data_IF_683552758403
#
_entry.id   IF_683552758403
#
_cell.length_a   1.000
_cell.length_b   1.000
_cell.length_c   1.000
_cell.angle_alpha   90.00
_cell.angle_beta   90.00
_cell.angle_gamma   90.00
#
_symmetry.space_group_name_H-M   'P 1'
#
loop_
_entity.id
_entity.type
_entity.pdbx_description
1 polymer ?
#
# COMPACT_ATOMS: atom_id res chain seq x y z
N UNK A 1 32.87 -24.25 18.46
CA UNK A 1 33.93 -22.47 18.19
C UNK A 1 33.45 -23.02 16.92
N UNK A 2 35.03 -23.27 16.11
CA UNK A 2 35.34 -23.18 14.75
C UNK A 2 33.46 -23.76 13.98
N UNK A 3 32.86 -24.00 14.13
CA UNK A 3 31.60 -24.80 13.56
C UNK A 3 30.85 -23.72 13.74
N UNK A 4 30.29 -22.83 14.85
CA UNK A 4 29.74 -22.16 15.57
C UNK A 4 29.34 -20.40 14.54
N UNK A 5 31.38 -20.30 14.52
CA UNK A 5 31.68 -19.13 13.63
C UNK A 5 31.47 -19.46 12.17
N UNK A 6 31.83 -20.60 11.45
CA UNK A 6 31.16 -21.12 9.79
C UNK A 6 29.48 -21.10 9.77
N UNK A 7 28.91 -21.45 10.77
CA UNK A 7 27.52 -21.27 10.73
C UNK A 7 26.95 -19.53 10.69
N UNK A 8 27.51 -18.49 11.22
CA UNK A 8 27.44 -17.19 11.78
C UNK A 8 28.09 -16.66 10.64
N UNK A 9 28.89 -16.70 9.64
CA UNK A 9 29.36 -16.38 8.72
C UNK A 9 28.60 -16.82 7.46
N UNK A 10 27.80 -18.06 7.52
CA UNK A 10 26.71 -18.76 6.10
C UNK A 10 25.82 -17.95 6.41
N UNK A 11 25.15 -17.58 7.75
CA UNK A 11 24.13 -16.51 7.90
C UNK A 11 24.26 -15.13 7.56
N UNK A 12 25.31 -14.59 7.77
CA UNK A 12 26.07 -13.25 7.53
C UNK A 12 25.44 -13.33 6.11
N UNK A 13 26.66 -14.21 5.66
CA UNK A 13 26.67 -14.18 4.14
C UNK A 13 25.20 -13.86 2.80
N UNK A 14 24.51 -14.58 3.57
CA UNK A 14 22.72 -15.09 3.00
C UNK A 14 21.77 -13.62 3.26
N UNK A 15 22.32 -13.08 4.13
CA UNK A 15 21.99 -11.73 4.44
C UNK A 15 22.43 -10.67 3.81
N UNK A 16 23.74 -10.49 3.17
CA UNK A 16 24.32 -9.74 2.71
C UNK A 16 23.54 -10.11 1.05
N UNK A 17 24.26 -11.29 0.53
CA UNK A 17 22.86 -11.47 -0.40
C UNK A 17 21.42 -11.36 -1.13
N UNK A 18 20.85 -11.25 -0.02
CA UNK A 18 19.57 -10.88 0.10
C UNK A 18 18.92 -9.21 -0.01
N UNK A 19 20.19 -8.16 0.54
CA UNK A 19 19.92 -6.96 1.03
C UNK A 19 19.32 -6.49 -0.68
N UNK A 20 18.07 -6.43 -0.86
CA UNK A 20 17.30 -5.91 -1.77
C UNK A 20 17.58 -3.85 -1.35
N UNK A 21 17.98 -3.41 -2.66
CA UNK A 21 18.24 -2.16 -3.08
C UNK A 21 17.35 -1.42 -3.97
N UNK A 22 16.41 -1.83 -4.40
CA UNK A 22 16.12 -1.54 -5.26
C UNK A 22 14.37 -2.12 -5.12
N UNK A 23 13.53 -1.19 -5.45
CA UNK A 23 11.54 -2.01 -5.41
C UNK A 23 11.06 -0.70 -6.29
N UNK A 24 9.95 -2.03 -6.84
CA UNK A 24 8.47 -1.28 -7.87
C UNK A 24 7.57 -1.05 -6.73
N UNK A 25 7.10 -0.13 -6.60
CA UNK A 25 5.87 0.47 -5.68
C UNK A 25 4.49 0.61 -7.01
N UNK A 26 3.67 -0.31 -6.93
CA UNK A 26 2.31 -0.58 -7.63
C UNK A 26 1.37 0.17 -7.01
N UNK A 27 -0.23 0.32 -7.48
CA UNK A 27 -1.07 0.36 -7.16
C UNK A 27 -1.32 -0.91 -6.66
N UNK A 28 -1.53 -1.52 -5.30
CA UNK A 28 -2.12 -3.28 -5.41
C UNK A 28 -3.49 -3.44 -5.37
N UNK A 29 -4.53 -2.65 -5.30
CA UNK A 29 -5.97 -2.67 -5.64
C UNK A 29 -6.06 -3.02 -7.03
N UNK A 30 -5.09 -1.73 -7.93
CA UNK A 30 -5.01 -2.42 -9.67
C UNK A 30 -5.57 -1.30 -10.30
N UNK A 31 -5.66 -0.90 -11.36
CA UNK A 31 -6.18 0.20 -12.23
C UNK A 31 -6.93 -0.01 -13.64
N UNK A 32 -7.58 1.26 -13.63
CA UNK A 32 -8.72 1.20 -14.32
C UNK A 32 -8.11 0.75 -15.90
N UNK A 33 -8.98 0.46 -17.30
CA UNK A 33 -8.41 0.38 -18.19
C UNK A 33 -7.73 1.48 -19.32
N UNK A 34 -8.73 2.52 -18.72
CA UNK A 34 -8.17 3.63 -19.31
C UNK A 34 -7.94 5.08 -19.05
N UNK A 35 -7.70 4.81 -17.27
CA UNK A 35 -6.87 5.35 -16.27
C UNK A 35 -5.20 5.53 -16.47
N UNK A 36 -4.66 6.93 -15.79
CA UNK A 36 -3.24 6.70 -15.41
C UNK A 36 -2.93 5.73 -14.93
N UNK A 37 -2.21 5.13 -15.39
CA UNK A 37 -1.20 4.03 -14.61
C UNK A 37 0.56 4.36 -14.69
N UNK A 38 0.95 4.63 -13.15
CA UNK A 38 2.44 4.67 -12.90
C UNK A 38 2.60 3.70 -11.65
N UNK A 39 3.70 3.34 -11.99
CA UNK A 39 5.00 2.68 -10.78
C UNK A 39 5.67 3.42 -10.91
N UNK A 40 6.30 3.34 -9.28
CA UNK A 40 7.38 4.69 -8.84
C UNK A 40 8.16 3.79 -8.38
N UNK A 41 9.51 3.65 -9.33
CA UNK A 41 10.71 2.66 -8.99
C UNK A 41 11.53 3.60 -7.78
N UNK A 42 11.92 2.86 -6.75
CA UNK A 42 13.30 3.43 -6.45
C UNK A 42 14.17 2.74 -5.46
N UNK A 43 15.14 3.28 -5.31
CA UNK A 43 16.76 2.11 -5.30
C UNK A 43 17.68 3.26 -4.49
N UNK A 44 18.52 2.51 -3.21
CA UNK A 44 19.13 2.65 -2.27
C UNK A 44 20.65 3.56 -2.86
N UNK A 45 20.79 3.17 -4.14
CA UNK A 45 21.85 3.18 -5.01
C UNK A 45 21.40 4.81 -6.10
N UNK A 46 22.42 4.65 -7.00
CA UNK A 46 22.31 5.54 -8.56
C UNK A 46 21.73 5.08 -9.85
N UNK A 47 21.76 3.69 -9.97
CA UNK A 47 21.33 3.20 -11.01
C UNK A 47 19.84 3.60 -11.53
N UNK A 48 19.58 4.00 -12.68
CA UNK A 48 18.04 3.96 -13.06
C UNK A 48 18.13 3.21 -13.90
N UNK A 49 16.47 2.69 -14.26
CA UNK A 49 15.80 1.89 -15.29
C UNK A 49 15.99 3.19 -16.50
N UNK A 50 16.08 2.56 -18.04
CA UNK A 50 15.62 3.56 -18.63
C UNK A 50 14.18 2.62 -20.00
N UNK A 51 13.61 2.08 -19.02
CA UNK A 51 12.94 0.97 -19.76
C UNK A 51 12.22 0.23 -18.75
N UNK A 52 11.23 -0.49 -18.74
CA UNK A 52 10.39 -1.51 -18.31
C UNK A 52 9.34 -2.32 -19.01
N UNK A 53 8.84 -3.38 -18.29
CA UNK A 53 8.27 -4.47 -18.80
C UNK A 53 7.01 -4.98 -18.04
N UNK A 54 5.57 -4.88 -18.44
CA UNK A 54 5.23 -5.71 -17.75
C UNK A 54 4.72 -7.29 -18.43
N UNK A 55 5.14 -7.91 -17.35
CA UNK A 55 4.68 -9.80 -17.91
C UNK A 55 3.04 -10.09 -17.15
N UNK A 56 2.54 -10.45 -17.57
CA UNK A 56 1.10 -11.24 -17.39
C UNK A 56 1.32 -12.72 -16.69
N UNK A 57 1.05 -12.40 -15.79
CA UNK A 57 1.47 -13.71 -14.85
C UNK A 57 0.55 -14.80 -14.74
N UNK A 58 -0.58 -14.57 -15.48
CA UNK A 58 -0.88 -16.29 -16.14
C UNK A 58 -0.24 -17.36 -17.19
N UNK A 59 0.22 -16.24 -18.20
CA UNK A 59 1.10 -16.69 -19.49
C UNK A 59 2.72 -16.63 -19.05
N UNK A 60 3.52 -15.92 -18.47
CA UNK A 60 4.88 -15.97 -17.67
C UNK A 60 5.37 -14.86 -19.03
N UNK A 61 4.90 -13.99 -19.57
CA UNK A 61 5.02 -13.71 -21.03
C UNK A 61 5.07 -11.87 -20.75
N UNK A 62 6.16 -11.25 -21.27
CA UNK A 62 6.00 -9.73 -21.47
C UNK A 62 5.27 -9.11 -22.54
N UNK A 63 4.01 -8.45 -22.34
CA UNK A 63 2.83 -8.10 -22.77
C UNK A 63 3.47 -6.89 -23.07
N UNK A 64 3.82 -6.24 -22.89
CA UNK A 64 3.87 -4.81 -22.71
C UNK A 64 5.71 -4.24 -22.45
N UNK A 65 6.13 -3.27 -23.37
CA UNK A 65 7.87 -2.98 -23.13
C UNK A 65 7.18 -1.36 -22.98
N UNK A 66 8.03 -0.69 -21.81
CA UNK A 66 7.06 0.84 -21.35
C UNK A 66 8.86 1.72 -21.32
N UNK A 67 8.64 2.46 -22.04
CA UNK A 67 10.26 3.41 -22.22
C UNK A 67 9.83 4.80 -21.93
N UNK A 68 8.51 5.16 -21.13
CA UNK A 68 8.14 6.25 -20.73
C UNK A 68 8.39 6.56 -19.16
N UNK A 69 10.12 6.26 -18.76
CA UNK A 69 10.67 6.50 -17.72
C UNK A 69 10.89 8.04 -17.69
N UNK A 70 10.22 8.67 -16.20
CA UNK A 70 10.38 9.91 -15.63
C UNK A 70 11.28 9.16 -14.34
N UNK A 71 12.44 10.37 -14.64
CA UNK A 71 13.11 9.89 -13.33
C UNK A 71 12.82 11.43 -12.99
N UNK A 72 12.81 10.96 -10.93
CA UNK A 72 12.30 12.05 -10.09
C UNK A 72 13.25 12.17 -9.04
N UNK A 73 14.62 11.94 -8.91
CA UNK A 73 15.47 12.13 -8.29
C UNK A 73 15.42 11.73 -6.92
N UNK A 74 16.63 12.15 -6.32
CA UNK A 74 16.16 11.68 -4.87
C UNK A 74 14.92 11.97 -3.58
N UNK A 75 14.87 10.88 -3.06
CA UNK A 75 13.72 11.28 -2.47
C UNK A 75 14.67 10.88 -0.77
N UNK A 76 13.68 11.12 0.57
CA UNK A 76 13.88 11.03 1.84
C UNK A 76 14.95 9.55 2.17
N UNK A 77 14.49 8.67 1.35
CA UNK A 77 14.59 7.50 1.64
C UNK A 77 15.75 6.96 0.49
N UNK A 78 15.69 7.26 -0.34
CA UNK A 78 16.05 6.96 -1.85
C UNK A 78 17.12 7.52 -2.69
N UNK A 79 18.02 7.34 -3.25
CA UNK A 79 19.00 8.34 -3.76
C UNK A 79 18.53 8.18 -5.32
N UNK A 80 18.22 7.11 -5.63
CA UNK A 80 16.98 7.58 -6.97
C UNK A 80 15.92 7.27 -6.89
N UNK A 81 15.13 7.67 -7.97
CA UNK A 81 13.62 7.55 -7.75
C UNK A 81 13.10 7.80 -9.45
N UNK A 82 12.24 7.18 -9.81
CA UNK A 82 11.83 6.90 -11.58
C UNK A 82 10.08 6.77 -11.25
N UNK A 83 9.28 6.93 -12.33
CA UNK A 83 8.18 6.92 -12.50
C UNK A 83 7.73 6.43 -14.12
N UNK A 84 7.32 4.96 -13.92
CA UNK A 84 7.32 4.20 -15.22
C UNK A 84 5.40 4.26 -15.15
N UNK A 85 5.29 4.89 -16.87
CA UNK A 85 3.94 5.03 -17.13
C UNK A 85 3.77 4.21 -18.03
N UNK A 86 2.91 3.57 -17.65
CA UNK A 86 2.23 2.46 -18.69
C UNK A 86 0.70 2.30 -18.68
N UNK A 87 0.13 3.89 -18.73
CA UNK A 87 -1.52 4.13 -19.25
C UNK A 87 -1.76 3.67 -20.55
N UNK A 88 -0.68 3.39 -21.61
CA UNK A 88 -1.07 2.89 -22.77
C UNK A 88 -1.38 1.52 -23.33
N UNK A 89 -0.99 0.54 -22.08
CA UNK A 89 -1.61 -0.45 -21.68
C UNK A 89 -3.28 -0.71 -21.17
N UNK A 90 -3.87 -1.08 -21.79
CA UNK A 90 -5.64 -1.35 -21.65
C UNK A 90 -5.86 -2.61 -21.37
N UNK A 91 -5.52 -3.43 -21.42
CA UNK A 91 -5.74 -4.79 -21.39
C UNK A 91 -6.03 -5.04 -19.72
N UNK A 92 -7.05 -5.72 -19.83
CA UNK A 92 -7.22 -6.08 -18.42
C UNK A 92 -6.75 -7.69 -18.32
N UNK A 93 -6.40 -8.24 -17.42
CA UNK A 93 -5.76 -8.79 -16.25
C UNK A 93 -4.72 -8.87 -14.63
N UNK A 94 -4.00 -9.50 -14.79
CA UNK A 94 -3.42 -9.60 -13.49
C UNK A 94 -1.89 -9.61 -14.45
N UNK A 95 -0.95 -8.65 -13.60
CA UNK A 95 0.58 -8.36 -13.93
C UNK A 95 1.59 -8.02 -13.19
N UNK A 96 2.66 -8.11 -13.39
CA UNK A 96 3.60 -7.47 -12.56
C UNK A 96 4.64 -6.45 -13.69
N UNK A 97 4.80 -5.48 -13.00
CA UNK A 97 6.08 -4.74 -13.41
C UNK A 97 7.33 -5.56 -13.47
N UNK A 98 8.16 -5.33 -14.28
CA UNK A 98 10.13 -5.29 -14.20
C UNK A 98 10.66 -4.54 -14.65
N UNK A 99 11.72 -4.07 -13.74
CA UNK A 99 12.87 -3.24 -14.55
C UNK A 99 14.32 -3.87 -14.22
N UNK A 100 14.89 -4.13 -14.92
CA UNK A 100 16.02 -4.98 -14.51
C UNK A 100 15.63 -6.34 -13.92
N UNK A 101 16.42 -6.44 -12.74
CA UNK A 101 16.15 -7.31 -11.55
C UNK A 101 15.25 -7.28 -11.17
N UNK A 102 14.44 -6.52 -10.68
CA UNK A 102 13.62 -5.38 -9.84
C UNK A 102 12.35 -6.00 -10.17
N UNK A 103 11.08 -6.72 -9.22
CA UNK A 103 9.93 -6.96 -9.96
C UNK A 103 8.73 -6.47 -9.11
N UNK A 104 7.66 -5.61 -9.39
CA UNK A 104 6.32 -5.24 -8.27
C UNK A 104 5.84 -6.66 -7.54
N UNK A 105 4.99 -6.53 -7.01
CA UNK A 105 4.33 -6.90 -6.37
C UNK A 105 2.94 -7.28 -7.32
N UNK A 106 1.91 -8.78 -7.45
CA UNK A 106 0.98 -8.62 -8.97
C UNK A 106 0.18 -7.41 -8.56
N UNK A 107 -0.57 -6.70 -9.30
CA UNK A 107 -1.68 -6.08 -9.51
C UNK A 107 -2.38 -6.62 -10.68
N UNK A 108 -3.87 -6.00 -10.82
CA UNK A 108 -4.54 -6.23 -11.48
C UNK A 108 -5.29 -4.41 -12.59
N UNK A 109 -5.54 -4.70 -14.13
CA UNK A 109 -6.03 -3.66 -14.64
C UNK A 109 -7.58 -4.30 -14.84
N UNK A 110 -8.54 -3.21 -14.98
CA UNK A 110 -9.85 -3.97 -15.09
C UNK A 110 -10.77 -3.07 -14.57
N UNK A 111 -11.98 -2.39 -15.04
CA UNK A 111 -13.04 -1.52 -14.88
C UNK A 111 -13.32 -2.07 -13.45
N UNK A 112 -13.39 -3.33 -13.42
CA UNK A 112 -13.85 -3.79 -11.90
C UNK A 112 -12.86 -3.63 -10.62
N UNK A 113 -11.95 -3.09 -11.04
CA UNK A 113 -10.79 -3.17 -9.84
C UNK A 113 -11.10 -2.64 -8.57
N UNK A 114 -12.15 -1.08 -8.70
CA UNK A 114 -12.58 -0.61 -7.71
C UNK A 114 -13.94 -1.14 -6.93
N UNK A 115 -14.70 -2.20 -7.58
CA UNK A 115 -15.90 -2.32 -7.45
C UNK A 115 -16.11 -2.94 -5.91
N UNK A 116 -17.18 -2.37 -4.90
CA UNK A 116 -17.13 -2.76 -3.76
C UNK A 116 -15.99 -1.67 -2.52
N UNK A 117 -15.16 -1.12 -3.18
CA UNK A 117 -13.95 -0.28 -3.00
C UNK A 117 -14.20 0.71 -1.41
N UNK A 118 -15.41 1.33 -2.15
CA UNK A 118 -16.69 1.98 -1.06
C UNK A 118 -16.98 1.75 0.24
N UNK A 119 -17.08 0.16 -0.15
CA UNK A 119 -17.55 -0.49 1.62
C UNK A 119 -16.34 -0.74 2.60
N UNK A 120 -15.41 -0.85 1.87
CA UNK A 120 -14.39 -1.06 3.40
C UNK A 120 -14.15 0.02 4.37
N UNK A 121 -14.19 1.57 3.56
CA UNK A 121 -14.10 2.90 4.63
C UNK A 121 -15.53 2.93 5.58
N UNK A 122 -16.62 2.35 4.81
CA UNK A 122 -17.99 2.26 5.18
C UNK A 122 -17.75 1.01 6.46
N UNK A 123 -17.58 0.33 6.28
CA UNK A 123 -17.37 -1.18 7.60
C UNK A 123 -16.37 -0.42 8.44
N UNK A 124 -15.09 -0.19 8.07
CA UNK A 124 -14.77 0.59 9.46
C UNK A 124 -15.46 1.76 10.18
N UNK A 125 -15.90 2.64 9.44
CA UNK A 125 -16.91 3.57 9.84
C UNK A 125 -17.98 2.47 11.11
N UNK A 126 -18.46 1.66 10.53
CA UNK A 126 -19.81 1.18 11.17
C UNK A 126 -18.90 0.29 12.51
N UNK A 127 -18.02 -0.24 12.71
CA UNK A 127 -17.12 -0.52 13.30
C UNK A 127 -16.83 0.60 14.52
N UNK A 128 -16.59 1.83 14.12
CA UNK A 128 -16.47 2.83 15.15
C UNK A 128 -17.39 3.83 15.69
N UNK A 129 -18.64 2.95 15.77
CA UNK A 129 -19.56 3.30 16.17
C UNK A 129 -19.59 3.33 18.02
N UNK A 130 -20.51 4.36 18.58
CA UNK A 130 -20.64 4.67 20.16
C UNK A 130 -21.79 4.28 20.53
N UNK A 131 -21.79 3.87 21.41
CA UNK A 131 -22.93 3.31 21.86
C UNK A 131 -23.02 2.35 21.36
N UNK A 132 -24.45 1.38 21.11
CA UNK A 132 -24.68 -0.13 20.87
C UNK A 132 -23.98 -0.16 19.41
N UNK A 133 -22.64 -1.01 19.39
CA UNK A 133 -21.91 -1.61 17.69
C UNK A 133 -22.35 -3.03 17.94
N UNK A 134 -23.28 -2.84 16.68
CA UNK A 134 -23.39 -3.98 16.20
C UNK A 134 -22.52 -5.25 15.63
N UNK A 135 -21.05 -4.87 15.56
CA UNK A 135 -19.92 -5.70 14.88
C UNK A 135 -19.36 -6.31 16.05
N UNK A 136 -19.22 -5.50 17.24
CA UNK A 136 -18.80 -5.88 18.43
C UNK A 136 -19.97 -6.82 19.31
N UNK A 137 -21.34 -6.63 18.82
CA UNK A 137 -22.19 -7.23 19.59
C UNK A 137 -21.96 -6.47 21.07
N UNK A 138 -21.61 -5.50 21.12
CA UNK A 138 -21.48 -4.77 22.69
C UNK A 138 -21.64 -3.23 22.46
N UNK A 139 -22.13 -2.43 23.84
CA UNK A 139 -22.02 -0.91 23.91
C UNK A 139 -20.77 -0.41 24.65
N UNK A 140 -20.78 0.97 24.15
CA UNK A 140 -19.13 1.34 25.23
C UNK A 140 -20.12 2.20 25.25
N UNK A 141 -19.31 3.93 26.11
CA UNK A 141 -19.93 5.16 26.32
C UNK A 141 -21.33 5.10 26.47
N UNK A 142 -21.94 4.05 27.26
CA UNK A 142 -23.29 4.57 27.64
C UNK A 142 -23.89 5.27 29.13
N UNK A 143 -22.77 5.90 29.27
CA UNK A 143 -23.11 7.16 30.01
C UNK A 143 -22.31 8.54 29.58
N UNK A 144 -22.20 8.81 28.78
CA UNK A 144 -22.05 9.88 27.92
C UNK A 144 -23.20 10.63 27.51
N UNK A 145 -22.96 11.69 28.03
CA UNK A 145 -22.16 12.85 28.54
C UNK A 145 -21.99 13.65 30.12
N UNK A 146 -21.20 14.12 30.47
CA UNK A 146 -21.76 14.87 32.09
C UNK A 146 -21.55 16.34 31.48
N UNK A 147 -22.23 17.23 32.18
CA UNK A 147 -22.44 18.51 32.14
C UNK A 147 -21.13 18.74 33.05
N UNK A 148 -20.16 20.10 32.06
CA UNK A 148 -18.76 20.55 32.78
C UNK A 148 -19.03 22.26 32.32
N UNK A 149 -19.29 23.13 33.54
CA UNK A 149 -18.75 24.43 33.16
C UNK A 149 -20.71 25.07 32.70
N UNK A 150 -21.62 24.31 33.62
CA UNK A 150 -22.85 25.04 33.42
C UNK A 150 -23.19 26.39 34.24
N UNK A 151 -23.82 27.52 33.38
CA UNK A 151 -23.98 28.62 33.88
C UNK A 151 -23.91 29.08 35.18
N UNK A 152 -25.37 28.53 35.49
CA UNK A 152 -25.66 28.61 36.86
C UNK A 152 -24.97 27.38 38.23
N UNK A 153 -23.95 26.76 37.49
CA UNK A 153 -23.76 25.67 38.27
C UNK A 153 -24.54 24.26 38.71
N UNK A 154 -25.82 24.58 38.16
CA UNK A 154 -27.04 24.03 38.61
C UNK A 154 -26.71 21.64 38.08
N UNK A 155 -25.88 22.20 37.03
CA UNK A 155 -25.76 20.61 36.11
C UNK A 155 -24.63 20.26 36.09
N UNK A 156 -23.21 21.04 36.95
CA UNK A 156 -22.12 20.57 36.57
C UNK A 156 -22.05 18.90 37.42
N UNK A 157 -21.48 17.98 36.90
CA UNK A 157 -21.30 16.85 37.05
C UNK A 157 -22.05 15.80 36.73
N UNK A 158 -23.19 16.28 36.42
CA UNK A 158 -24.51 15.69 35.88
C UNK A 158 -24.69 14.94 34.85
N UNK A 159 -25.17 14.13 34.41
CA UNK A 159 -24.84 13.23 33.35
C UNK A 159 -26.48 14.09 32.01
N UNK A 160 -25.67 14.16 30.73
CA UNK A 160 -26.81 14.62 29.84
C UNK A 160 -27.89 14.16 29.27
N UNK A 161 -28.10 12.93 29.50
CA UNK A 161 -29.33 11.58 29.09
C UNK A 161 -29.77 11.01 30.02
N UNK A 162 -29.98 11.67 31.48
CA UNK A 162 -30.68 10.70 32.49
C UNK A 162 -31.77 11.13 32.60
N UNK A 163 -32.87 9.99 32.17
CA UNK A 163 -34.75 10.56 32.54
C UNK A 163 -34.50 9.77 33.82
#
# INVERSE_FOLDING_TARGET
MKRITFLLLLILLSCYLFSQSEWIRVNQVGYLEKDIKVAVWVNKGEAMPDQFQLIDISSGETVFVGNEVRHTGEQPAFKSSARLNFSAFITPGTYIIKAGETESPPFRIGNEVYAGAAEIPLQYMRQQRCGYNPCLNDSCHVHDGITVGDPDGKRNGLYFNTV
#
